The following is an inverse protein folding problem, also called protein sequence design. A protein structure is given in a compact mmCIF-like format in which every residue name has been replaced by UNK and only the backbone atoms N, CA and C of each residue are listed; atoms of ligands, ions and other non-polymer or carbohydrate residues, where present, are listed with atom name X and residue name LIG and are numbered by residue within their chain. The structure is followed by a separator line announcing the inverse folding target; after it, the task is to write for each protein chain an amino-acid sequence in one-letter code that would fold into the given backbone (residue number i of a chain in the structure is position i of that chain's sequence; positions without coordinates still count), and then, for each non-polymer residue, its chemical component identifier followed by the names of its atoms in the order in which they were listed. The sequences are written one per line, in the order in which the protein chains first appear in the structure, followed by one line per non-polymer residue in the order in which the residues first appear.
data_IF_752886431767
#
_entry.id   IF_752886431767
#
_cell.length_a   1.000
_cell.length_b   1.000
_cell.length_c   1.000
_cell.angle_alpha   90.00
_cell.angle_beta   90.00
_cell.angle_gamma   90.00
#
_symmetry.space_group_name_H-M   'P 1'
#
loop_
_entity.id
_entity.type
_entity.pdbx_description
1 polymer ?
#
# COMPACT_ATOMS: atom_id res chain seq x y z
N UNK A 1 -21.97 -8.27 -33.92
CA UNK A 1 -20.86 -7.30 -34.97
C UNK A 1 -19.72 -7.39 -34.26
N UNK A 2 -19.63 -6.79 -32.75
CA UNK A 2 -18.22 -6.46 -32.45
C UNK A 2 -17.49 -7.59 -31.81
N UNK A 3 -18.25 -8.53 -31.88
CA UNK A 3 -17.36 -10.31 -31.55
C UNK A 3 -16.71 -10.44 -32.87
N UNK A 4 -17.91 -10.85 -33.68
CA UNK A 4 -17.23 -10.77 -35.37
C UNK A 4 -16.27 -10.47 -36.06
N UNK A 5 -16.61 -9.23 -35.52
CA UNK A 5 -15.50 -8.36 -36.41
C UNK A 5 -13.91 -8.52 -35.37
N UNK A 6 -13.91 -8.95 -33.94
CA UNK A 6 -12.73 -9.13 -33.35
C UNK A 6 -12.05 -10.64 -33.78
N UNK A 7 -12.75 -12.01 -33.70
CA UNK A 7 -12.94 -13.25 -34.52
C UNK A 7 -12.32 -13.21 -35.65
N UNK A 8 -12.47 -12.26 -37.25
CA UNK A 8 -11.69 -12.18 -37.92
C UNK A 8 -10.09 -10.92 -38.13
N UNK A 9 -10.31 -10.84 -36.35
CA UNK A 9 -8.40 -9.68 -36.60
C UNK A 9 -7.80 -10.65 -35.23
N UNK A 10 -8.36 -11.94 -34.47
CA UNK A 10 -7.45 -12.33 -33.61
C UNK A 10 -7.48 -14.46 -33.93
N UNK A 11 -7.31 -14.23 -35.42
CA UNK A 11 -7.35 -15.47 -35.94
C UNK A 11 -6.13 -16.64 -35.07
N UNK A 12 -5.00 -15.85 -35.06
CA UNK A 12 -4.14 -16.47 -34.12
C UNK A 12 -4.26 -16.87 -32.59
N UNK A 13 -4.89 -16.29 -32.06
CA UNK A 13 -5.72 -16.42 -30.51
C UNK A 13 -7.08 -16.34 -30.36
N UNK A 14 -7.70 -17.64 -31.05
CA UNK A 14 -8.98 -18.04 -30.69
C UNK A 14 -9.39 -18.13 -29.54
N UNK A 15 -8.70 -18.25 -28.31
CA UNK A 15 -9.12 -17.66 -27.56
C UNK A 15 -9.72 -17.03 -26.60
N UNK A 16 -9.23 -15.82 -27.36
CA UNK A 16 -10.12 -14.42 -26.81
C UNK A 16 -11.34 -13.92 -26.80
N UNK A 17 -11.93 -14.94 -27.95
CA UNK A 17 -13.30 -14.65 -28.34
C UNK A 17 -14.12 -15.40 -26.90
N UNK A 18 -14.06 -16.78 -26.76
CA UNK A 18 -14.44 -17.62 -25.82
C UNK A 18 -14.09 -16.50 -24.11
N UNK A 19 -12.91 -16.24 -24.31
CA UNK A 19 -12.41 -15.69 -22.82
C UNK A 19 -13.67 -13.77 -22.46
N UNK A 20 -13.76 -13.33 -23.80
CA UNK A 20 -14.40 -12.15 -23.71
C UNK A 20 -16.02 -11.91 -23.78
N UNK A 21 -16.50 -13.38 -24.34
CA UNK A 21 -18.41 -14.36 -23.80
C UNK A 21 -18.17 -14.66 -22.55
N UNK A 22 -17.19 -15.04 -21.88
CA UNK A 22 -17.58 -15.54 -20.32
C UNK A 22 -17.30 -14.34 -19.68
N UNK A 23 -16.54 -13.37 -20.00
CA UNK A 23 -16.63 -11.73 -19.62
C UNK A 23 -18.03 -11.04 -19.35
N UNK A 24 -18.75 -11.30 -20.32
CA UNK A 24 -19.99 -10.61 -20.81
C UNK A 24 -20.76 -11.55 -20.35
N UNK A 25 -21.20 -12.97 -20.06
CA UNK A 25 -21.74 -13.49 -19.19
C UNK A 25 -21.86 -13.24 -18.08
N UNK A 26 -20.49 -12.72 -17.23
CA UNK A 26 -20.56 -12.44 -16.35
C UNK A 26 -20.82 -11.34 -15.03
N UNK A 27 -21.03 -10.09 -16.21
CA UNK A 27 -21.15 -8.62 -16.18
C UNK A 27 -23.03 -8.54 -15.74
N UNK A 28 -23.26 -7.57 -14.48
CA UNK A 28 -24.66 -7.26 -14.20
C UNK A 28 -25.44 -6.82 -15.22
N UNK A 29 -26.98 -7.51 -15.29
CA UNK A 29 -27.78 -7.44 -16.22
C UNK A 29 -28.02 -6.26 -16.39
N UNK A 30 -28.33 -4.99 -15.60
CA UNK A 30 -28.30 -3.83 -15.04
C UNK A 30 -27.06 -3.06 -16.44
N UNK A 31 -25.73 -3.33 -15.99
CA UNK A 31 -24.48 -3.00 -16.72
C UNK A 31 -24.71 -3.29 -18.71
N UNK A 32 -25.33 -4.23 -18.49
CA UNK A 32 -25.87 -5.17 -20.02
C UNK A 32 -26.63 -4.18 -20.73
N UNK A 33 -27.66 -3.89 -19.78
CA UNK A 33 -29.22 -2.58 -20.72
C UNK A 33 -28.58 -1.72 -20.57
N UNK A 34 -27.48 -1.07 -19.54
CA UNK A 34 -27.13 0.56 -20.06
C UNK A 34 -26.60 1.46 -21.13
N UNK A 35 -26.72 2.63 -20.73
CA UNK A 35 -26.26 3.64 -22.49
C UNK A 35 -24.64 3.08 -22.43
N UNK A 36 -24.06 3.29 -21.29
CA UNK A 36 -22.81 3.17 -20.89
C UNK A 36 -21.92 1.77 -21.91
N UNK A 37 -22.60 0.77 -21.54
CA UNK A 37 -21.78 -0.18 -22.56
C UNK A 37 -22.06 0.27 -23.55
N UNK A 38 -23.19 0.53 -24.21
CA UNK A 38 -23.40 0.66 -25.72
C UNK A 38 -22.62 1.56 -26.10
N UNK A 39 -22.15 2.77 -25.11
CA UNK A 39 -21.06 3.79 -25.92
C UNK A 39 -19.90 2.91 -26.07
N UNK A 40 -19.19 2.31 -24.76
CA UNK A 40 -18.01 1.84 -25.34
C UNK A 40 -17.92 0.68 -26.65
N UNK A 41 -19.10 -0.44 -26.55
CA UNK A 41 -19.15 -0.76 -27.37
C UNK A 41 -18.94 -0.22 -29.16
N UNK A 42 -19.67 1.01 -28.88
CA UNK A 42 -19.63 2.12 -30.35
C UNK A 42 -18.37 2.29 -30.19
N UNK A 43 -17.83 2.69 -29.26
CA UNK A 43 -16.36 3.38 -29.60
C UNK A 43 -15.19 2.07 -29.71
N UNK A 44 -15.55 0.97 -28.95
CA UNK A 44 -14.26 -0.04 -29.55
C UNK A 44 -14.24 -0.50 -31.14
N UNK A 45 -15.70 -0.13 -31.25
CA UNK A 45 -16.44 -0.61 -32.84
C UNK A 45 -15.44 0.02 -34.26
N UNK A 46 -15.71 1.43 -33.37
CA UNK A 46 -15.19 2.61 -34.25
C UNK A 46 -13.24 2.63 -34.74
N UNK A 47 -12.51 2.36 -33.33
CA UNK A 47 -11.26 2.25 -33.52
C UNK A 47 -11.06 1.15 -33.44
N UNK A 48 -11.63 -0.18 -33.35
CA UNK A 48 -11.12 -1.34 -34.15
C UNK A 48 -11.10 -1.07 -35.55
N UNK A 49 -11.74 -0.30 -36.76
CA UNK A 49 -12.18 -0.24 -38.21
C UNK A 49 -10.91 1.08 -38.45
N UNK A 50 -10.90 1.46 -37.74
CA UNK A 50 -9.84 2.98 -38.06
C UNK A 50 -8.15 2.63 -37.72
N UNK A 51 -7.94 1.41 -36.66
CA UNK A 51 -6.46 1.00 -36.11
C UNK A 51 -6.72 -0.28 -35.84
N UNK A 52 -6.76 -1.64 -36.53
CA UNK A 52 -7.22 -2.88 -36.73
C UNK A 52 -5.90 -3.06 -35.46
N UNK A 53 -4.88 -2.70 -35.91
CA UNK A 53 -3.15 -3.43 -35.35
C UNK A 53 -3.46 -2.85 -33.94
N UNK A 54 -4.88 -2.27 -33.38
CA UNK A 54 -4.60 -2.36 -31.46
C UNK A 54 -6.15 -2.83 -31.15
N UNK A 55 -6.97 -4.13 -31.73
CA UNK A 55 -7.13 -5.14 -31.65
C UNK A 55 -7.35 -5.51 -29.95
N UNK A 56 -6.41 -6.11 -29.82
CA UNK A 56 -6.54 -6.41 -28.32
C UNK A 56 -6.45 -5.31 -27.45
N UNK A 57 -5.60 -4.04 -27.52
CA UNK A 57 -5.98 -3.05 -26.86
C UNK A 57 -7.56 -2.70 -26.92
N UNK A 58 -8.44 -3.05 -27.08
CA UNK A 58 -9.98 -2.26 -27.47
C UNK A 58 -10.64 -3.74 -26.95
N UNK A 59 -10.02 -4.98 -27.21
CA UNK A 59 -11.08 -5.66 -26.31
C UNK A 59 -10.50 -5.67 -25.21
N UNK A 60 -9.46 -5.58 -24.65
CA UNK A 60 -8.67 -5.31 -22.93
C UNK A 60 -9.66 -4.04 -22.64
N UNK A 61 -10.26 -2.80 -23.61
CA UNK A 61 -10.57 -1.78 -22.68
C UNK A 61 -11.98 -2.51 -22.64
N UNK A 62 -12.44 -3.09 -23.45
CA UNK A 62 -14.10 -3.63 -23.20
C UNK A 62 -13.99 -4.99 -22.04
N UNK A 63 -12.86 -5.78 -22.01
CA UNK A 63 -12.75 -6.66 -20.90
C UNK A 63 -12.80 -6.09 -19.36
N UNK A 64 -11.96 -5.00 -19.51
CA UNK A 64 -11.44 -4.12 -18.47
C UNK A 64 -13.19 -3.45 -17.81
N UNK A 65 -13.95 -3.50 -18.71
CA UNK A 65 -15.49 -2.22 -18.09
C UNK A 65 -16.25 -3.57 -18.13
N UNK A 66 -16.33 -4.75 -18.63
CA UNK A 66 -17.24 -5.64 -18.09
C UNK A 66 -16.64 -6.16 -16.90
N UNK A 67 -15.63 -6.46 -16.95
CA UNK A 67 -14.84 -7.20 -15.43
C UNK A 67 -15.27 -5.58 -14.40
N UNK A 68 -15.20 -4.51 -14.64
CA UNK A 68 -15.40 -3.58 -13.41
C UNK A 68 -17.33 -3.81 -13.13
N UNK A 69 -17.97 -4.23 -13.92
CA UNK A 69 -19.09 -4.66 -13.43
C UNK A 69 -20.11 -5.25 -13.58
N UNK A 70 -19.05 -6.27 -13.49
CA UNK A 70 -19.10 -8.04 -12.64
C UNK A 70 -19.80 -7.64 -11.44
N UNK A 71 -20.91 -8.25 -11.32
CA UNK A 71 -21.04 -8.60 -9.63
C UNK A 71 -19.74 -9.44 -8.95
N UNK A 72 -19.21 -8.97 -8.62
CA UNK A 72 -18.25 -9.35 -7.44
C UNK A 72 -19.39 -10.37 -6.38
N UNK A 73 -19.60 -11.56 -6.24
CA UNK A 73 -20.26 -12.80 -5.28
C UNK A 73 -19.25 -12.02 -4.05
N UNK A 74 -19.31 -11.16 -3.78
CA UNK A 74 -18.66 -10.83 -1.99
C UNK A 74 -19.16 -12.28 -1.22
N UNK A 75 -18.45 -12.92 -1.12
CA UNK A 75 -18.86 -14.23 -0.17
C UNK A 75 -19.14 -13.59 0.89
N UNK A 76 -20.19 -13.18 1.81
CA UNK A 76 -20.80 -12.52 3.11
C UNK A 76 -19.82 -12.92 4.22
N UNK A 77 -18.35 -12.25 4.43
CA UNK A 77 -17.95 -12.29 5.93
C UNK A 77 -18.68 -11.90 6.98
N UNK A 78 -19.05 -12.12 7.90
CA UNK A 78 -20.26 -12.47 9.04
C UNK A 78 -19.93 -11.36 9.42
N UNK A 79 -20.40 -9.74 9.50
CA UNK A 79 -20.26 -8.59 10.38
C UNK A 79 -20.57 -9.09 11.66
N UNK A 80 -19.65 -8.61 12.59
CA UNK A 80 -19.80 -8.96 14.05
C UNK A 80 -20.88 -7.50 14.41
N UNK A 81 -21.58 -7.85 15.34
CA UNK A 81 -22.63 -6.66 15.72
C UNK A 81 -21.93 -5.62 16.56
N UNK A 82 -21.62 -4.53 16.00
CA UNK A 82 -21.40 -3.35 16.63
C UNK A 82 -23.07 -3.04 17.34
N UNK A 83 -23.40 -2.81 18.31
CA UNK A 83 -24.33 -2.13 18.95
C UNK A 83 -24.03 -0.92 19.61
N UNK A 84 -24.97 0.26 18.72
CA UNK A 84 -24.82 1.24 19.25
C UNK A 84 -26.40 2.69 19.14
N UNK A 85 -26.66 2.76 20.27
CA UNK A 85 -27.48 3.81 20.59
C UNK A 85 -27.36 3.82 22.06
N UNK A 86 -27.38 5.50 22.30
CA UNK A 86 -27.72 6.67 21.74
C UNK A 86 -29.34 6.56 22.45
N UNK A 87 -29.37 7.68 23.48
CA UNK A 87 -29.56 9.14 23.68
C UNK A 87 -30.25 9.60 24.87
N UNK A 88 -29.17 10.41 25.94
CA UNK A 88 -29.68 11.65 25.89
C UNK A 88 -30.35 11.88 27.28
N UNK A 89 -30.07 13.62 28.37
CA UNK A 89 -30.90 13.77 29.39
C UNK A 89 -31.45 12.48 30.31
N UNK A 90 -31.66 12.95 31.78
CA UNK A 90 -31.38 14.44 32.72
C UNK A 90 -31.55 14.19 34.25
N UNK A 91 -30.86 15.25 34.44
CA UNK A 91 -30.89 15.51 35.97
C UNK A 91 -31.30 14.98 37.17
N UNK A 92 -30.96 15.00 38.55
CA UNK A 92 -30.83 15.60 39.39
C UNK A 92 -30.01 15.31 40.49
N UNK A 93 -28.98 15.53 41.54
CA UNK A 93 -28.66 16.13 42.94
C UNK A 93 -28.28 15.08 43.86
N UNK A 94 -27.51 14.33 44.42
CA UNK A 94 -26.93 15.19 45.38
C UNK A 94 -26.09 14.13 46.54
N UNK A 95 -25.18 14.52 46.89
CA UNK A 95 -23.76 15.92 47.46
C UNK A 95 -22.51 15.38 48.36
N UNK A 96 -21.59 16.84 48.12
CA UNK A 96 -20.55 17.37 49.30
C UNK A 96 -20.01 15.84 50.13
N UNK A 97 -18.89 16.25 50.93
CA UNK A 97 -17.63 17.40 50.72
C UNK A 97 -16.12 16.62 50.96
N UNK A 98 -15.29 17.03 50.75
CA UNK A 98 -14.13 17.43 51.08
C UNK A 98 -13.52 16.55 51.81
N UNK A 99 -11.92 16.37 52.22
CA UNK A 99 -10.84 17.54 52.09
C UNK A 99 -9.58 17.12 51.61
N UNK A 100 -8.34 17.74 51.33
CA UNK A 100 -6.74 17.62 51.08
C UNK A 100 -6.55 18.47 51.64
N UNK A 101 -5.20 18.11 52.87
CA UNK A 101 -4.12 18.81 52.00
C UNK A 101 -2.41 17.80 51.86
N UNK A 102 -1.94 17.82 51.10
CA UNK A 102 -0.43 18.02 51.02
C UNK A 102 0.57 17.37 52.04
N UNK A 103 2.00 17.71 51.53
CA UNK A 103 3.28 16.63 51.86
C UNK A 103 4.44 17.30 52.75
N UNK A 104 5.60 16.75 52.86
CA UNK A 104 6.78 16.09 52.02
C UNK A 104 7.39 15.23 53.10
N UNK A 105 8.78 14.73 53.08
CA UNK A 105 9.72 14.67 51.90
C UNK A 105 10.50 13.29 51.96
N UNK A 106 11.48 12.96 51.00
CA UNK A 106 12.70 12.32 51.18
C UNK A 106 13.13 11.66 50.22
N UNK A 107 14.32 11.49 49.53
CA UNK A 107 14.84 10.42 48.61
C UNK A 107 16.14 9.69 49.14
N UNK A 108 16.90 9.03 48.62
CA UNK A 108 17.07 8.35 46.82
C UNK A 108 17.32 7.24 46.88
N UNK A 109 17.49 6.04 46.28
CA UNK A 109 18.11 4.99 45.81
C UNK A 109 18.36 4.64 44.34
N UNK A 110 19.88 4.11 44.20
CA UNK A 110 20.03 3.87 42.53
C UNK A 110 20.45 2.03 42.75
N UNK A 111 19.67 1.90 41.32
CA UNK A 111 19.92 0.41 41.36
C UNK A 111 20.06 0.67 39.26
N UNK A 112 21.35 0.20 39.00
CA UNK A 112 21.69 0.28 37.39
C UNK A 112 20.88 -0.93 37.14
N UNK A 113 20.11 -1.98 36.60
CA UNK A 113 19.61 -2.68 35.81
C UNK A 113 20.42 -2.76 34.34
N UNK A 114 21.52 -3.52 34.56
CA UNK A 114 21.80 -3.63 32.53
C UNK A 114 20.60 -4.80 31.72
N UNK A 115 19.58 -4.69 31.02
CA UNK A 115 19.69 -5.23 30.20
C UNK A 115 19.71 -6.79 30.16
N UNK A 116 19.10 -7.14 30.73
CA UNK A 116 19.71 -9.21 30.65
C UNK A 116 19.10 -9.36 29.41
N UNK A 117 19.63 -10.04 28.65
CA UNK A 117 19.29 -10.66 26.86
C UNK A 117 17.99 -11.65 27.25
N UNK A 118 16.85 -10.63 26.50
CA UNK A 118 15.35 -11.61 27.29
C UNK A 118 15.27 -13.39 26.00
N UNK A 119 15.35 -14.60 26.36
CA UNK A 119 15.27 -15.94 26.45
C UNK A 119 15.04 -15.63 24.69
N UNK A 120 16.12 -15.83 23.94
CA UNK A 120 15.72 -16.17 22.86
C UNK A 120 14.79 -17.44 22.42
N UNK A 121 14.28 -17.18 21.26
CA UNK A 121 13.32 -18.22 20.98
C UNK A 121 13.80 -19.78 20.96
N UNK A 122 12.87 -21.11 20.94
CA UNK A 122 13.55 -21.87 20.60
C UNK A 122 14.30 -22.35 19.65
N UNK A 123 15.79 -22.70 19.58
CA UNK A 123 16.36 -22.83 18.82
C UNK A 123 15.64 -24.09 17.52
N UNK A 124 15.16 -24.63 17.95
CA UNK A 124 14.25 -25.94 16.64
C UNK A 124 13.42 -25.42 16.26
N UNK A 125 12.25 -24.36 16.71
CA UNK A 125 11.30 -23.44 16.19
C UNK A 125 11.94 -21.79 15.00
N UNK A 126 13.07 -21.68 15.47
CA UNK A 126 13.89 -20.87 14.57
C UNK A 126 14.30 -21.78 13.22
N UNK A 127 15.34 -23.00 13.11
CA UNK A 127 15.43 -23.85 11.99
C UNK A 127 14.31 -24.07 11.25
N UNK A 128 13.29 -24.65 11.59
CA UNK A 128 11.75 -24.65 11.00
C UNK A 128 11.33 -23.75 10.30
N UNK A 129 11.27 -22.63 10.98
CA UNK A 129 10.94 -21.27 10.23
C UNK A 129 11.58 -20.89 9.38
N UNK A 130 12.96 -20.76 9.66
CA UNK A 130 13.80 -20.61 8.41
C UNK A 130 13.59 -21.37 7.34
N UNK A 131 13.46 -23.02 7.49
CA UNK A 131 13.65 -24.34 6.48
C UNK A 131 11.93 -23.59 5.66
N UNK A 132 11.20 -23.42 6.44
CA UNK A 132 9.73 -23.06 5.49
C UNK A 132 9.60 -21.71 4.80
N UNK A 133 10.50 -20.81 5.40
CA UNK A 133 11.29 -19.63 4.34
C UNK A 133 11.51 -20.16 3.28
N UNK A 134 12.27 -21.07 3.39
CA UNK A 134 13.43 -21.61 1.83
C UNK A 134 12.31 -22.22 1.23
N UNK A 135 11.55 -22.98 1.81
CA UNK A 135 10.36 -23.71 1.31
C UNK A 135 9.33 -22.86 0.47
N UNK A 136 8.83 -21.90 1.37
CA UNK A 136 8.17 -20.94 0.60
C UNK A 136 8.67 -19.93 -0.81
N UNK A 137 10.10 -19.32 -0.57
CA UNK A 137 11.20 -19.06 -1.45
C UNK A 137 10.85 -19.79 -2.49
N UNK A 138 11.49 -21.21 -2.60
CA UNK A 138 11.20 -21.90 -4.09
C UNK A 138 9.82 -21.81 -4.69
N UNK A 139 8.96 -21.98 -3.93
CA UNK A 139 7.54 -22.47 -4.76
C UNK A 139 7.47 -20.78 -5.37
N UNK A 140 7.45 -19.81 -4.58
CA UNK A 140 7.14 -18.65 -5.04
C UNK A 140 8.28 -18.30 -6.44
N UNK A 141 9.24 -19.25 -6.47
CA UNK A 141 10.23 -18.81 -7.95
C UNK A 141 8.99 -19.77 -8.92
N UNK A 142 8.73 -20.90 -8.60
CA UNK A 142 8.16 -21.75 -9.57
C UNK A 142 6.86 -21.37 -9.96
N UNK A 143 6.10 -20.90 -8.97
CA UNK A 143 4.87 -20.06 -9.41
C UNK A 143 5.05 -18.77 -10.19
N UNK A 144 6.19 -17.91 -10.63
CA UNK A 144 6.67 -16.65 -10.92
C UNK A 144 7.03 -17.30 -12.45
N UNK A 145 7.36 -18.22 -13.07
CA UNK A 145 8.11 -19.29 -14.06
C UNK A 145 6.76 -19.39 -14.54
N UNK A 146 5.85 -19.60 -14.37
CA UNK A 146 4.69 -20.45 -14.76
C UNK A 146 3.77 -19.38 -15.82
N UNK A 147 3.18 -19.42 -16.71
CA UNK A 147 2.50 -18.83 -17.61
C UNK A 147 1.40 -18.47 -17.42
N UNK A 148 0.55 -17.89 -17.62
CA UNK A 148 -1.10 -17.94 -17.23
C UNK A 148 -1.75 -17.83 -18.89
N UNK A 149 -2.64 -18.45 -18.94
CA UNK A 149 -3.34 -18.42 -19.76
C UNK A 149 -4.85 -17.43 -19.19
N UNK A 150 -5.54 -17.34 -20.28
CA UNK A 150 -6.85 -16.31 -20.44
C UNK A 150 -7.87 -16.95 -19.55
N UNK A 151 -8.08 -18.19 -19.31
CA UNK A 151 -9.02 -18.78 -18.27
C UNK A 151 -8.22 -18.41 -17.05
N UNK A 152 -7.26 -18.41 -16.60
CA UNK A 152 -6.33 -18.49 -15.11
C UNK A 152 -6.22 -16.87 -14.88
N UNK A 153 -5.91 -16.20 -15.83
CA UNK A 153 -6.47 -14.87 -15.63
C UNK A 153 -7.60 -14.56 -14.75
N UNK A 154 -9.02 -15.21 -14.99
CA UNK A 154 -10.06 -15.02 -14.17
C UNK A 154 -10.08 -15.98 -13.32
N UNK A 155 -9.57 -16.60 -13.02
CA UNK A 155 -9.62 -17.47 -11.56
C UNK A 155 -9.20 -17.41 -10.33
N UNK A 156 -10.28 -17.31 -9.06
CA UNK A 156 -9.66 -16.82 -7.82
C UNK A 156 -8.29 -17.37 -7.65
N UNK A 157 -7.92 -18.32 -8.14
CA UNK A 157 -6.71 -19.33 -7.93
C UNK A 157 -5.41 -19.19 -8.84
N UNK A 158 -5.76 -18.41 -8.94
CA UNK A 158 -4.58 -18.33 -10.36
C UNK A 158 -2.99 -18.57 -9.77
N UNK A 159 -2.41 -18.33 -10.72
CA UNK A 159 -0.69 -18.75 -9.87
C UNK A 159 -0.34 -17.31 -9.56
N UNK A 160 -0.67 -16.28 -10.18
CA UNK A 160 -0.50 -14.88 -9.57
C UNK A 160 -0.67 -14.96 -8.34
N UNK A 161 -1.80 -15.40 -7.72
CA UNK A 161 -2.84 -14.76 -6.76
C UNK A 161 -2.10 -15.94 -5.86
N UNK A 162 -1.81 -16.38 -6.39
CA UNK A 162 -1.35 -18.08 -5.25
C UNK A 162 -0.14 -17.50 -4.93
N UNK A 163 1.10 -16.64 -5.39
CA UNK A 163 2.12 -16.21 -4.57
C UNK A 163 1.90 -15.07 -4.05
N UNK A 164 0.91 -14.07 -4.45
CA UNK A 164 0.81 -12.75 -3.36
C UNK A 164 0.40 -13.36 -2.28
N UNK A 165 -0.62 -14.84 -2.27
CA UNK A 165 -1.02 -15.35 -0.72
C UNK A 165 0.31 -16.06 0.01
N UNK A 166 1.38 -16.58 -0.85
CA UNK A 166 2.65 -17.09 -0.28
C UNK A 166 3.37 -16.01 0.33
N UNK A 167 3.72 -14.90 -0.68
CA UNK A 167 4.48 -14.04 -0.23
C UNK A 167 4.46 -13.20 0.92
N UNK A 168 2.50 -12.67 1.34
CA UNK A 168 2.27 -12.48 2.68
C UNK A 168 2.26 -13.30 3.95
N UNK A 169 2.06 -14.91 3.81
CA UNK A 169 2.54 -15.61 4.25
C UNK A 169 4.12 -15.61 4.69
N UNK A 170 5.21 -15.58 3.87
CA UNK A 170 6.44 -15.39 4.20
C UNK A 170 6.33 -14.16 4.94
N UNK A 171 6.29 -13.05 4.89
CA UNK A 171 6.27 -11.77 5.60
C UNK A 171 5.96 -12.06 7.18
N UNK A 172 4.85 -12.83 7.35
CA UNK A 172 4.96 -13.19 8.52
C UNK A 172 5.64 -14.10 9.29
N UNK A 173 6.29 -14.97 8.76
CA UNK A 173 7.16 -16.08 8.97
C UNK A 173 8.15 -15.28 9.60
N UNK A 174 8.96 -14.08 8.64
CA UNK A 174 9.75 -13.41 8.61
C UNK A 174 9.94 -12.62 10.06
N UNK A 175 8.74 -11.86 10.34
CA UNK A 175 8.27 -11.41 11.55
C UNK A 175 8.29 -12.24 12.77
N UNK A 176 7.88 -12.96 12.69
CA UNK A 176 7.67 -14.48 13.73
C UNK A 176 9.50 -14.52 13.70
N UNK A 177 10.19 -15.07 12.94
CA UNK A 177 12.02 -14.90 13.17
C UNK A 177 12.33 -13.54 14.03
N UNK A 178 11.98 -12.58 13.42
CA UNK A 178 12.75 -11.26 14.28
C UNK A 178 12.20 -11.05 15.63
N UNK A 179 11.04 -11.25 15.91
CA UNK A 179 10.60 -11.44 17.09
C UNK A 179 11.36 -12.51 18.35
N UNK A 180 11.46 -14.06 17.73
CA UNK A 180 12.26 -14.92 18.26
C UNK A 180 13.85 -14.64 18.22
N UNK A 181 14.01 -14.16 17.78
CA UNK A 181 16.35 -13.53 17.37
C UNK A 181 15.93 -12.44 18.36
N UNK A 182 14.98 -11.46 18.48
CA UNK A 182 15.77 -9.94 19.31
C UNK A 182 16.01 -9.04 18.38
N UNK A 183 15.43 -9.65 16.83
CA UNK A 183 15.95 -8.84 15.47
C UNK A 183 14.63 -7.31 15.16
N UNK A 184 15.21 -6.38 14.95
CA UNK A 184 14.11 -5.62 14.10
C UNK A 184 13.99 -6.27 13.06
N UNK A 185 12.48 -5.96 12.88
CA UNK A 185 12.11 -6.56 11.61
C UNK A 185 12.09 -5.10 9.86
N UNK A 186 13.34 -4.66 10.47
CA UNK A 186 14.00 -3.60 9.07
C UNK A 186 14.35 -4.99 8.15
N UNK A 187 14.30 -4.18 6.88
CA UNK A 187 14.80 -5.38 5.52
C UNK A 187 15.86 -4.43 4.90
N UNK A 188 16.00 -3.23 5.30
CA UNK A 188 17.39 -2.77 4.72
C UNK A 188 16.69 -1.81 3.25
N UNK A 189 15.76 -2.13 3.33
CA UNK A 189 14.60 -1.56 2.15
C UNK A 189 15.16 0.70 1.94
N UNK A 190 15.45 0.94 0.69
CA UNK A 190 15.55 2.30 0.89
C UNK A 190 14.58 3.41 1.49
N UNK A 191 13.23 3.06 1.38
CA UNK A 191 12.01 3.57 2.11
C UNK A 191 12.23 3.42 3.69
N UNK A 192 13.36 2.82 3.79
CA UNK A 192 13.60 2.74 5.80
C UNK A 192 14.83 4.10 5.92
N UNK A 193 15.05 4.31 4.74
CA UNK A 193 16.25 5.51 5.33
C UNK A 193 15.72 6.81 5.50
N UNK A 194 16.39 7.19 6.83
CA UNK A 194 16.00 8.45 7.01
C UNK A 194 16.46 9.67 6.43
N UNK A 195 15.01 10.63 5.58
CA UNK A 195 16.06 11.78 4.99
C UNK A 195 15.99 13.02 5.65
N UNK A 196 17.46 13.45 5.84
CA UNK A 196 17.53 14.86 6.91
C UNK A 196 16.96 15.86 5.77
N UNK A 197 16.71 16.83 6.64
CA UNK A 197 15.95 18.06 6.64
C UNK A 197 16.88 19.01 7.35
N UNK A 198 17.30 20.14 6.42
CA UNK A 198 18.34 21.39 7.13
C UNK A 198 17.78 22.77 6.18
N UNK A 199 16.53 22.71 5.10
CA UNK A 199 15.99 23.55 4.65
C UNK A 199 15.87 25.24 5.24
N UNK A 200 15.97 25.27 6.62
CA UNK A 200 15.64 26.44 7.24
C UNK A 200 16.45 27.13 8.31
N UNK A 201 16.55 27.88 8.49
CA UNK A 201 17.82 28.47 9.64
C UNK A 201 17.41 28.11 10.86
N UNK A 202 16.12 28.01 11.19
CA UNK A 202 15.87 27.42 12.63
C UNK A 202 15.82 25.86 13.02
N UNK A 203 16.77 25.11 14.01
CA UNK A 203 16.75 23.91 14.33
C UNK A 203 15.27 23.22 14.84
N UNK A 204 14.16 23.92 15.31
CA UNK A 204 13.48 23.42 15.34
C UNK A 204 12.68 23.26 14.41
N UNK A 205 12.07 23.85 13.45
CA UNK A 205 11.48 23.81 12.51
C UNK A 205 12.38 22.76 11.60
N UNK A 206 13.39 22.15 11.18
CA UNK A 206 14.18 21.18 10.88
C UNK A 206 13.47 19.92 10.88
N UNK A 207 14.01 20.03 12.81
CA UNK A 207 13.51 18.67 13.45
C UNK A 207 12.31 18.44 13.30
N UNK A 208 10.97 19.54 13.36
CA UNK A 208 10.03 19.40 13.05
C UNK A 208 9.58 18.37 12.37
N UNK A 209 9.52 19.01 10.95
CA UNK A 209 9.81 18.72 9.28
C UNK A 209 10.33 17.37 9.07
N UNK A 210 11.67 16.89 8.93
CA UNK A 210 12.38 15.89 9.34
C UNK A 210 11.53 14.78 10.30
N UNK A 211 11.28 14.72 11.45
CA UNK A 211 10.39 14.15 12.28
C UNK A 211 8.82 13.62 11.37
N UNK A 212 8.37 14.55 10.48
CA UNK A 212 6.91 14.43 9.92
C UNK A 212 7.52 13.68 8.65
N UNK A 213 8.28 13.60 7.58
CA UNK A 213 8.53 13.00 6.43
C UNK A 213 8.88 11.46 6.69
N UNK A 214 9.46 11.38 7.94
CA UNK A 214 10.37 10.30 7.97
C UNK A 214 9.07 9.20 8.91
N UNK A 215 7.89 9.30 8.83
CA UNK A 215 6.93 8.78 9.02
C UNK A 215 6.20 7.60 8.36
N UNK A 216 6.17 6.33 8.43
CA UNK A 216 5.52 5.30 7.43
C UNK A 216 4.68 6.14 6.60
N UNK A 217 4.61 5.66 5.78
CA UNK A 217 3.44 5.88 4.79
C UNK A 217 3.31 7.42 4.49
N UNK A 218 4.43 8.67 4.89
CA UNK A 218 3.88 10.09 4.64
C UNK A 218 4.37 10.12 3.44
N UNK A 219 3.67 10.74 2.28
CA UNK A 219 3.93 11.82 1.44
C UNK A 219 2.93 12.85 1.48
N UNK A 220 3.24 14.45 2.19
CA UNK A 220 2.81 15.32 2.50
C UNK A 220 2.96 15.96 1.68
N UNK A 221 1.85 16.86 1.68
CA UNK A 221 1.22 18.29 0.74
C UNK A 221 1.68 19.63 1.32
N UNK A 222 1.83 20.45 0.66
CA UNK A 222 1.98 21.90 0.91
C UNK A 222 1.14 22.52 2.15
N UNK A 223 -0.13 22.17 2.84
CA UNK A 223 -0.82 22.62 3.61
C UNK A 223 -0.27 21.49 4.96
N UNK A 224 0.35 20.30 4.68
CA UNK A 224 0.60 19.93 5.74
C UNK A 224 1.80 19.95 6.21
N UNK A 225 2.72 20.61 5.59
CA UNK A 225 4.27 21.26 5.60
C UNK A 225 4.13 22.72 6.61
N UNK A 226 3.10 23.33 5.86
CA UNK A 226 2.89 24.45 6.58
C UNK A 226 2.20 24.65 7.91
N UNK A 227 0.97 23.86 8.19
CA UNK A 227 0.46 23.47 9.40
C UNK A 227 1.47 23.08 10.24
N UNK A 228 2.83 22.39 10.10
CA UNK A 228 3.84 22.11 10.85
C UNK A 228 5.04 23.06 11.41
N UNK A 229 5.37 23.49 10.48
CA UNK A 229 5.84 24.84 10.82
C UNK A 229 4.88 25.96 11.33
N UNK A 230 3.36 26.26 10.94
CA UNK A 230 3.18 27.51 11.99
C UNK A 230 2.73 26.65 13.60
N UNK A 231 3.09 25.35 13.35
CA UNK A 231 2.67 24.33 15.25
C UNK A 231 3.94 24.51 15.80
N UNK A 232 5.31 24.56 14.90
CA UNK A 232 6.52 24.41 15.43
C UNK A 232 7.08 26.42 15.72
N UNK A 233 6.55 27.29 14.98
CA UNK A 233 6.66 28.96 15.10
C UNK A 233 6.12 29.34 16.57
N UNK A 234 4.75 28.64 16.60
CA UNK A 234 3.64 28.82 17.89
C UNK A 234 3.83 28.06 19.34
N UNK A 235 4.69 27.04 18.84
CA UNK A 235 5.31 26.10 20.12
C UNK A 235 6.85 26.74 20.42
N UNK A 236 7.43 26.96 19.72
CA UNK A 236 9.08 27.83 19.94
C UNK A 236 8.93 29.66 20.54
N UNK A 237 7.71 29.77 19.59
CA UNK A 237 8.26 31.68 20.11
C UNK A 237 8.56 32.30 18.91
N UNK A 238 9.39 31.49 17.70
CA UNK A 238 10.13 31.85 16.82
C UNK A 238 9.55 33.08 16.13
N UNK A 239 8.01 33.90 16.21
CA UNK A 239 8.04 35.32 15.68
C UNK A 239 7.64 35.49 14.25
N UNK A 240 7.48 34.11 13.53
CA UNK A 240 7.72 34.22 12.24
C UNK A 240 6.56 34.76 11.67
N UNK A 241 6.84 35.85 10.89
CA UNK A 241 5.26 36.28 9.70
C UNK A 241 4.77 35.11 9.56
N UNK A 242 3.43 35.81 9.07
CA UNK A 242 2.48 34.71 8.33
C UNK A 242 3.03 34.26 6.45
N UNK A 243 3.19 35.52 5.92
CA UNK A 243 4.29 35.63 4.57
C UNK A 243 5.79 34.78 4.58
N UNK A 244 6.16 34.63 6.00
CA UNK A 244 7.60 34.18 6.05
C UNK A 244 7.45 32.59 6.17
N UNK A 245 6.23 32.18 6.48
CA UNK A 245 6.14 31.07 6.89
C UNK A 245 5.70 29.82 5.70
N UNK A 246 4.91 30.97 4.93
CA UNK A 246 4.59 30.29 3.47
C UNK A 246 5.39 30.39 2.79
N UNK A 247 6.12 31.42 2.37
CA UNK A 247 7.47 31.26 2.02
C UNK A 247 8.26 29.31 2.42
N UNK A 248 8.79 29.61 3.66
CA UNK A 248 9.87 28.56 3.76
C UNK A 248 8.99 27.52 3.96
N UNK A 249 7.03 27.22 4.16
CA UNK A 249 7.11 26.32 3.76
C UNK A 249 6.49 25.43 2.17
N UNK A 250 6.84 26.55 1.26
CA UNK A 250 6.62 26.30 -0.39
C UNK A 250 8.23 25.78 -0.56
N UNK A 251 9.43 26.33 -0.36
CA UNK A 251 10.71 25.79 -0.56
C UNK A 251 10.84 24.52 0.25
N UNK A 252 10.61 24.29 1.41
CA UNK A 252 10.45 23.16 2.24
C UNK A 252 9.75 22.01 1.19
N UNK A 253 8.42 22.36 1.29
CA UNK A 253 7.58 20.99 0.28
C UNK A 253 8.23 20.86 -1.03
N UNK A 254 8.95 21.82 -1.93
CA UNK A 254 9.94 21.19 -2.90
C UNK A 254 10.78 19.97 -2.69
N UNK A 255 11.76 20.66 -1.70
CA UNK A 255 13.12 20.15 -1.36
C UNK A 255 12.62 18.86 -0.62
N UNK A 256 11.87 18.64 0.15
CA UNK A 256 11.05 17.44 0.85
C UNK A 256 10.88 16.28 -0.34
N UNK A 257 10.01 17.30 -1.47
CA UNK A 257 8.87 16.24 -2.68
C UNK A 257 10.13 15.44 -3.30
N UNK A 258 10.99 16.48 -3.86
CA UNK A 258 11.83 16.02 -4.60
C UNK A 258 12.77 14.81 -3.87
N UNK A 259 13.22 14.71 -2.83
CA UNK A 259 13.77 13.60 -1.97
C UNK A 259 12.72 12.29 -1.39
N UNK A 260 11.66 12.69 -1.48
CA UNK A 260 11.06 11.70 -1.43
C UNK A 260 10.18 10.57 -2.55
N UNK A 261 10.28 11.39 -3.85
CA UNK A 261 10.23 10.91 -4.91
C UNK A 261 11.26 10.06 -5.43
N UNK A 262 12.58 10.69 -5.22
CA UNK A 262 13.82 10.23 -5.32
C UNK A 262 13.88 9.05 -4.55
N UNK A 263 13.70 8.83 -3.38
CA UNK A 263 14.09 7.39 -1.79
C UNK A 263 12.89 6.76 -3.04
N UNK A 264 11.73 6.68 -3.62
CA UNK A 264 10.79 6.10 -3.94
C UNK A 264 10.98 5.91 -5.29
N UNK A 265 11.44 6.39 -6.17
CA UNK A 265 12.24 5.71 -7.17
C UNK A 265 13.30 4.78 -6.96
N UNK A 266 14.08 5.45 -6.12
CA UNK A 266 15.16 4.18 -5.60
C UNK A 266 14.63 2.69 -5.14
N UNK A 267 14.17 3.34 -4.46
CA UNK A 267 13.41 1.93 -3.70
C UNK A 267 12.97 1.15 -4.49
N UNK A 268 12.05 1.45 -5.88
CA UNK A 268 11.42 0.89 -6.69
C UNK A 268 12.56 -0.03 -7.40
N UNK A 269 13.63 1.08 -8.19
CA UNK A 269 14.57 0.64 -8.98
C UNK A 269 15.52 -1.12 -8.48
N UNK A 270 15.79 -0.64 -7.12
CA UNK A 270 16.55 -1.83 -6.15
C UNK A 270 15.45 -3.06 -6.03
N UNK A 271 14.15 -3.04 -5.66
CA UNK A 271 13.55 -4.29 -5.52
C UNK A 271 12.95 -4.33 -6.73
N UNK A 272 12.59 -4.00 -7.93
CA UNK A 272 11.75 -4.42 -8.54
C UNK A 272 11.67 -5.62 -9.10
N UNK A 273 10.82 -6.35 -9.64
CA UNK A 273 10.78 -7.82 -10.64
C UNK A 273 11.39 -9.07 -9.68
N UNK A 274 11.70 -9.89 -10.35
CA UNK A 274 12.37 -11.44 -9.56
C UNK A 274 13.79 -11.85 -10.29
N UNK A 275 14.13 -12.77 -9.88
CA UNK A 275 15.22 -13.40 -10.61
C UNK A 275 15.13 -13.59 -12.04
N UNK A 276 13.61 -13.08 -12.90
CA UNK A 276 13.78 -13.63 -13.94
C UNK A 276 14.36 -12.16 -14.79
N UNK A 277 14.49 -10.81 -13.98
CA UNK A 277 14.65 -9.81 -14.23
C UNK A 277 15.79 -9.06 -13.85
N UNK A 278 16.19 -9.79 -12.99
CA UNK A 278 17.99 -9.57 -12.01
C UNK A 278 18.90 -9.57 -13.36
N UNK A 279 19.05 -10.33 -14.12
CA UNK A 279 19.92 -9.96 -15.54
C UNK A 279 19.58 -9.16 -16.56
N UNK A 280 18.18 -7.96 -16.92
CA UNK A 280 18.28 -7.30 -17.11
C UNK A 280 19.40 -6.19 -17.80
N UNK A 281 19.80 -5.41 -18.95
CA UNK A 281 20.73 -5.19 -19.44
C UNK A 281 20.11 -4.10 -20.50
N UNK A 282 20.20 -2.61 -20.23
CA UNK A 282 19.36 -1.33 -20.99
C UNK A 282 19.59 -1.59 -22.89
N UNK A 283 20.89 -2.24 -23.03
CA UNK A 283 21.02 -2.55 -24.29
C UNK A 283 21.13 -4.10 -25.22
N UNK A 284 20.48 -4.71 -24.65
CA UNK A 284 20.08 -6.04 -25.35
C UNK A 284 18.63 -6.22 -25.73
N UNK A 285 18.31 -4.83 -26.01
CA UNK A 285 16.42 -4.79 -26.59
C UNK A 285 16.66 -4.36 -27.83
#
# INVERSE_FOLDING_TARGET
KFLELCTHLTEEHPEVIPFLSGRHQKASRDFLASAELRNVLSRCLSRVRTRRNKVYVYINELCTVLKAHTLRRKLPLAAAPTASGVTTTTTTTAATTESSPQPPPSSPGAASSAPSPAPGGSKRQIRYLENLLRVYTGEIRRLQERELDLAELDSEDSSYLQESRLKRKMMRIFERLCQLKGCSSLTGRVLEQRIPYRGTRYPELNRRIERFINRPEAFPDYSDILKVIQKANARHGLGLARRHMENMAQDAFREVGNRLQERRHLDLVYNFGSHLTDHYRPGED
#
